data_IF_201858596222
#
_entry.id   IF_201858596222
#
_cell.length_a   1.000
_cell.length_b   1.000
_cell.length_c   1.000
_cell.angle_alpha   90.00
_cell.angle_beta   90.00
_cell.angle_gamma   90.00
#
_symmetry.space_group_name_H-M   'P 1'
#
loop_
_entity.id
_entity.type
_entity.pdbx_description
1 polymer ?
#
# COMPACT_ATOMS: atom_id res chain seq x y z
N UNK A 1 -12.77 -13.97 0.77
CA UNK A 1 -11.81 -12.65 0.87
C UNK A 1 -11.48 -12.76 -0.59
N UNK A 2 -11.26 -11.40 -0.59
CA UNK A 2 -10.26 -10.84 -1.94
C UNK A 2 -9.22 -9.82 -1.78
N UNK A 3 -8.18 -10.21 -2.26
CA UNK A 3 -7.04 -9.68 -2.05
C UNK A 3 -6.02 -8.56 -3.17
N UNK A 4 -6.08 -7.60 -2.58
CA UNK A 4 -5.14 -7.33 -4.03
C UNK A 4 -3.72 -6.52 -3.38
N UNK A 5 -2.76 -7.02 -4.51
CA UNK A 5 -1.80 -7.20 -4.56
C UNK A 5 -0.78 -6.24 -5.20
N UNK A 6 0.50 -5.88 -4.96
CA UNK A 6 0.88 -4.55 -5.93
C UNK A 6 2.74 -5.03 -5.44
N UNK A 7 3.44 -5.08 -6.46
CA UNK A 7 4.60 -5.53 -6.25
C UNK A 7 5.25 -4.33 -5.85
N UNK A 8 6.13 -4.85 -4.78
CA UNK A 8 6.69 -3.24 -4.42
C UNK A 8 8.39 -3.40 -5.42
N UNK A 9 8.72 -2.00 -5.36
CA UNK A 9 9.55 -1.58 -6.55
C UNK A 9 9.42 -2.01 -7.52
N UNK A 10 8.67 -2.52 -8.65
CA UNK A 10 8.58 -2.84 -9.64
C UNK A 10 8.89 -2.14 -10.54
N UNK A 11 8.55 -0.67 -10.68
CA UNK A 11 9.03 0.26 -11.56
C UNK A 11 10.70 0.28 -11.75
N UNK A 12 11.40 -0.39 -10.35
CA UNK A 12 13.08 -0.39 -10.40
C UNK A 12 13.52 -0.98 -10.86
N UNK A 13 12.97 -2.36 -11.23
CA UNK A 13 12.99 -3.72 -11.85
C UNK A 13 13.42 -3.29 -13.29
N UNK A 14 12.14 -2.66 -14.13
CA UNK A 14 12.35 -2.14 -14.83
C UNK A 14 13.02 -1.15 -15.43
N UNK A 15 13.68 -0.01 -14.48
CA UNK A 15 14.29 0.85 -14.83
C UNK A 15 15.78 0.46 -14.91
N UNK A 16 16.04 -0.85 -14.23
CA UNK A 16 17.74 -1.57 -13.80
C UNK A 16 17.10 -2.15 -15.28
N UNK A 17 16.66 -3.39 -15.47
CA UNK A 17 16.39 -4.82 -16.05
C UNK A 17 15.79 -4.76 -17.16
N UNK A 18 15.07 -3.55 -17.34
CA UNK A 18 14.28 -3.43 -18.46
C UNK A 18 12.58 -4.19 -18.81
N UNK A 19 11.88 -3.58 -19.40
CA UNK A 19 10.65 -3.87 -19.72
C UNK A 19 10.54 -5.73 -19.26
N UNK A 20 11.62 -6.52 -20.81
CA UNK A 20 11.25 -7.52 -20.55
C UNK A 20 11.74 -8.17 -19.53
N UNK A 21 12.21 -8.09 -18.92
CA UNK A 21 12.59 -8.65 -17.43
C UNK A 21 11.44 -8.95 -16.38
N UNK A 22 11.15 -7.42 -16.42
CA UNK A 22 9.72 -7.29 -15.63
C UNK A 22 8.46 -8.08 -16.06
N UNK A 23 8.47 -7.96 -17.33
CA UNK A 23 7.43 -9.28 -17.76
C UNK A 23 7.51 -10.19 -17.81
N UNK A 24 8.66 -10.78 -18.03
CA UNK A 24 8.78 -12.15 -17.39
C UNK A 24 8.73 -12.52 -15.79
N UNK A 25 8.96 -11.39 -14.80
CA UNK A 25 8.32 -11.48 -13.33
C UNK A 25 7.19 -11.36 -13.10
N UNK A 26 6.54 -10.70 -13.83
CA UNK A 26 4.59 -10.47 -14.02
C UNK A 26 4.49 -12.06 -13.93
N UNK A 27 5.20 -12.78 -15.13
CA UNK A 27 4.77 -13.71 -15.12
C UNK A 27 4.96 -15.13 -14.87
N UNK A 28 5.74 -15.26 -14.31
CA UNK A 28 6.38 -15.96 -12.94
C UNK A 28 5.35 -15.87 -11.61
N UNK A 29 5.22 -14.61 -10.85
CA UNK A 29 4.49 -13.95 -9.90
C UNK A 29 3.18 -14.61 -10.32
N UNK A 30 2.30 -14.23 -11.47
CA UNK A 30 1.09 -15.30 -11.76
C UNK A 30 1.20 -16.58 -11.98
N UNK A 31 2.09 -17.24 -12.35
CA UNK A 31 2.55 -18.53 -12.33
C UNK A 31 2.73 -19.28 -10.73
N UNK A 32 2.92 -18.53 -9.67
CA UNK A 32 3.58 -19.03 -8.08
C UNK A 32 2.11 -18.71 -7.33
N UNK A 33 1.55 -17.84 -7.29
CA UNK A 33 0.09 -17.58 -7.34
C UNK A 33 -0.55 -18.75 -7.08
N UNK A 34 -0.61 -19.01 -8.91
CA UNK A 34 -1.45 -20.02 -9.27
C UNK A 34 -1.49 -21.56 -8.78
N UNK A 35 0.33 -21.73 -8.61
CA UNK A 35 0.88 -23.04 -7.94
C UNK A 35 0.08 -23.25 -6.42
N UNK A 36 0.43 -21.93 -5.72
CA UNK A 36 0.63 -21.77 -4.35
C UNK A 36 -0.50 -21.28 -3.49
N UNK A 37 -1.48 -21.28 -4.33
CA UNK A 37 -3.21 -20.89 -3.93
C UNK A 37 -4.06 -22.35 -4.14
N UNK A 38 -5.03 -22.51 -3.73
CA UNK A 38 -5.89 -23.53 -4.01
C UNK A 38 -6.90 -23.12 -5.90
N UNK A 39 -6.85 -24.60 -6.31
CA UNK A 39 -7.57 -24.66 -7.81
C UNK A 39 -8.81 -23.28 -7.97
N UNK A 40 -9.58 -23.26 -6.69
CA UNK A 40 -10.70 -22.56 -7.35
C UNK A 40 -10.57 -21.09 -6.45
N UNK A 41 -9.24 -20.35 -6.58
CA UNK A 41 -8.82 -19.08 -6.39
C UNK A 41 -8.88 -18.81 -8.13
N UNK A 42 -9.68 -17.54 -8.04
CA UNK A 42 -9.52 -16.17 -8.75
C UNK A 42 -8.26 -15.95 -9.01
N UNK A 43 -7.78 -15.58 -10.15
CA UNK A 43 -6.56 -14.24 -10.47
C UNK A 43 -6.51 -13.84 -11.17
N UNK A 44 -6.34 -12.69 -11.26
CA UNK A 44 -6.35 -11.49 -12.31
C UNK A 44 -5.32 -10.76 -12.15
N UNK A 45 -4.47 -10.01 -13.00
CA UNK A 45 -3.81 -9.17 -13.12
C UNK A 45 -4.57 -8.13 -13.49
N UNK A 46 -4.88 -6.43 -12.84
CA UNK A 46 -5.93 -5.43 -12.79
C UNK A 46 -4.72 -4.25 -13.79
N UNK A 47 -3.85 -4.17 -13.25
CA UNK A 47 -2.82 -3.41 -14.12
C UNK A 47 -1.40 -3.01 -13.72
N UNK A 48 -0.61 -2.97 -14.93
CA UNK A 48 0.82 -2.73 -14.09
C UNK A 48 1.44 -4.09 -13.40
N UNK A 49 1.74 -3.50 -12.56
CA UNK A 49 2.20 -5.03 -11.22
C UNK A 49 1.26 -5.45 -10.09
N UNK A 50 -0.16 -5.12 -10.22
CA UNK A 50 -0.95 -4.55 -9.57
C UNK A 50 -1.58 -6.14 -10.05
N UNK A 51 -2.66 -7.46 -8.78
CA UNK A 51 -2.82 -8.45 -8.88
C UNK A 51 -4.01 -8.18 -7.81
N UNK A 52 -5.18 -9.41 -8.48
CA UNK A 52 -6.71 -9.35 -7.67
C UNK A 52 -6.31 -10.83 -7.56
N UNK A 53 -6.36 -11.50 -6.42
CA UNK A 53 -6.92 -13.15 -5.80
C UNK A 53 -8.23 -12.90 -5.08
N UNK A 54 -8.95 -13.52 -5.43
CA UNK A 54 -10.33 -14.10 -4.90
C UNK A 54 -10.66 -15.50 -4.72
N UNK A 55 -11.02 -15.58 -3.30
CA UNK A 55 -11.23 -16.86 -3.22
C UNK A 55 -12.00 -17.91 -1.07
N UNK A 56 -12.45 -18.26 -0.94
CA UNK A 56 -12.54 -18.75 0.47
C UNK A 56 -10.94 -17.76 1.66
N UNK A 57 -11.42 -17.23 2.44
CA UNK A 57 -10.81 -16.85 3.15
C UNK A 57 -10.32 -17.76 3.93
N UNK A 58 -10.58 -18.72 4.27
CA UNK A 58 -9.52 -19.69 4.96
C UNK A 58 -8.13 -20.07 4.13
N UNK A 59 -8.63 -19.63 2.69
CA UNK A 59 -7.15 -20.30 2.03
C UNK A 59 -6.58 -19.11 1.09
N UNK A 60 -7.36 -17.83 1.12
CA UNK A 60 -6.91 -16.98 0.83
C UNK A 60 -7.02 -15.52 1.69
N UNK A 61 -5.60 -15.32 2.38
CA UNK A 61 -5.24 -14.67 3.54
C UNK A 61 -3.97 -14.31 3.44
N UNK A 62 -3.62 -13.14 4.63
CA UNK A 62 -2.33 -12.47 4.59
C UNK A 62 -0.81 -13.30 4.51
N UNK A 63 -1.12 -14.66 5.23
CA UNK A 63 0.09 -15.55 5.57
C UNK A 63 0.54 -16.53 3.71
N UNK A 64 -0.97 -16.55 3.61
CA UNK A 64 -1.79 -17.81 1.95
C UNK A 64 -0.59 -16.55 0.92
N UNK A 65 -0.89 -15.50 0.81
CA UNK A 65 -0.44 -15.00 -0.35
C UNK A 65 0.96 -14.29 -0.18
N UNK A 66 0.89 -14.10 0.93
CA UNK A 66 2.57 -13.39 1.33
C UNK A 66 3.58 -14.96 1.16
N UNK A 67 3.56 -16.12 1.44
CA UNK A 67 4.23 -16.79 1.44
C UNK A 67 4.44 -17.45 -0.39
N UNK A 68 3.63 -16.69 -1.36
CA UNK A 68 3.97 -17.13 -2.39
C UNK A 68 5.54 -16.24 -2.71
N UNK A 69 5.90 -14.90 -1.99
CA UNK A 69 6.71 -14.64 -1.98
C UNK A 69 7.98 -14.57 -1.56
N UNK A 70 7.86 -15.46 -0.36
CA UNK A 70 9.31 -15.96 1.09
C UNK A 70 10.56 -16.59 -0.47
N UNK A 71 10.60 -16.91 -1.20
CA UNK A 71 11.53 -17.38 -2.28
C UNK A 71 11.69 -16.73 -3.53
N UNK A 72 13.18 -15.65 -3.93
CA UNK A 72 13.13 -15.38 -4.79
C UNK A 72 12.72 -16.08 -6.45
N UNK A 73 12.45 -14.96 -6.86
CA UNK A 73 11.79 -15.23 -8.77
C UNK A 73 13.38 -16.00 -9.46
N UNK A 74 12.89 -16.73 -9.83
CA UNK A 74 14.04 -17.14 -11.17
C UNK A 74 14.20 -16.71 -12.40
N UNK A 75 14.55 -15.64 -13.02
CA UNK A 75 14.42 -14.76 -14.33
C UNK A 75 15.62 -14.73 -14.93
N UNK A 76 15.82 -15.88 -16.06
CA UNK A 76 17.12 -15.42 -16.98
C UNK A 76 18.55 -15.76 -16.19
N UNK A 77 18.36 -16.72 -15.15
CA UNK A 77 19.45 -17.29 -14.12
C UNK A 77 19.43 -16.75 -13.03
N UNK A 78 19.35 -15.13 -13.53
CA UNK A 78 19.23 -14.65 -12.05
C UNK A 78 18.17 -14.51 -10.96
N UNK A 79 18.68 -14.62 -9.52
CA UNK A 79 17.78 -15.05 -8.16
C UNK A 79 17.15 -13.37 -7.79
N UNK A 80 15.97 -12.93 -7.95
CA UNK A 80 15.08 -11.65 -8.20
C UNK A 80 14.53 -11.96 -6.56
N UNK A 81 14.55 -11.23 -5.34
CA UNK A 81 13.77 -11.15 -4.48
C UNK A 81 12.76 -9.91 -4.73
N UNK A 82 11.59 -10.39 -4.24
CA UNK A 82 10.67 -9.52 -4.37
C UNK A 82 9.38 -9.83 -3.41
N UNK A 83 8.71 -8.61 -3.01
CA UNK A 83 7.99 -8.38 -2.18
C UNK A 83 6.72 -8.11 -2.78
N UNK A 84 5.58 -7.67 -1.86
CA UNK A 84 4.38 -7.28 -2.49
C UNK A 84 3.51 -6.72 -1.23
N UNK A 85 2.85 -5.60 -1.06
CA UNK A 85 2.20 -5.24 -0.53
C UNK A 85 0.60 -5.48 -0.49
N UNK A 86 -0.61 -5.93 0.10
CA UNK A 86 -1.14 -6.65 0.61
C UNK A 86 -2.78 -5.39 0.57
N UNK A 87 -3.96 -5.42 0.33
CA UNK A 87 -4.90 -4.98 0.39
C UNK A 87 -5.82 -6.51 0.95
N UNK A 88 -6.51 -6.61 1.86
CA UNK A 88 -7.67 -7.48 2.18
C UNK A 88 -8.55 -7.29 2.27
N UNK A 89 -9.92 -7.88 2.22
CA UNK A 89 -11.30 -7.56 2.06
C UNK A 89 -11.98 -8.68 2.43
N UNK A 90 -13.22 -8.81 3.44
CA UNK A 90 -13.96 -9.89 3.69
C UNK A 90 -15.00 -9.55 2.80
N UNK A 91 -14.81 -10.12 2.05
CA UNK A 91 -16.58 -10.41 0.76
C UNK A 91 -17.83 -10.99 1.91
N UNK A 92 -19.05 -10.26 1.71
CA UNK A 92 -19.91 -10.31 2.32
C UNK A 92 -20.54 -10.45 3.89
N UNK A 93 -19.49 -9.51 4.50
CA UNK A 93 -19.66 -9.00 5.05
C UNK A 93 -20.64 -7.81 5.50
N UNK A 94 -21.02 -6.88 4.39
CA UNK A 94 -22.11 -6.20 4.23
C UNK A 94 -22.59 -6.55 2.58
N UNK A 95 -23.97 -5.48 1.84
CA UNK A 95 -24.52 -5.60 1.21
C UNK A 95 -23.78 -5.06 -0.56
N UNK A 96 -22.26 -4.30 0.06
CA UNK A 96 -21.17 -3.62 -1.23
C UNK A 96 -21.14 -4.46 -2.50
N UNK A 97 -21.43 -4.06 -3.43
CA UNK A 97 -21.06 -4.09 -4.83
C UNK A 97 -19.71 -4.48 -4.82
N UNK A 98 -19.27 -5.61 -5.69
CA UNK A 98 -17.75 -6.02 -6.34
C UNK A 98 -16.50 -5.36 -6.91
N UNK A 99 -17.71 -3.88 -7.33
CA UNK A 99 -17.02 -2.42 -7.07
C UNK A 99 -16.45 -1.82 -5.78
N UNK A 100 -17.16 -2.11 -4.77
CA UNK A 100 -16.96 -1.22 -3.57
C UNK A 100 -15.92 -2.00 -2.86
N UNK A 101 -16.30 -3.46 -2.93
CA UNK A 101 -15.45 -4.49 -2.29
C UNK A 101 -13.59 -4.09 -3.05
N UNK A 102 -13.59 -4.12 -4.29
CA UNK A 102 -12.41 -3.73 -5.18
C UNK A 102 -12.05 -2.07 -4.68
N UNK A 103 -12.39 -1.57 -4.35
CA UNK A 103 -12.67 0.04 -3.84
C UNK A 103 -11.82 -0.25 -2.43
N UNK A 104 -12.41 -0.85 -1.41
CA UNK A 104 -12.06 -1.05 -0.24
C UNK A 104 -10.50 -1.84 -0.15
N UNK A 105 -10.18 -2.92 -0.79
CA UNK A 105 -9.34 -3.58 -1.36
C UNK A 105 -8.00 -2.33 -1.52
N UNK A 106 -7.97 -1.73 -2.43
CA UNK A 106 -7.02 -0.27 -2.98
C UNK A 106 -7.23 0.27 -1.80
N UNK A 107 -8.18 1.08 -1.04
CA UNK A 107 -8.00 1.77 0.46
C UNK A 107 -6.87 0.83 1.30
N UNK A 108 -7.12 -0.18 1.59
CA UNK A 108 -6.21 -1.30 2.23
C UNK A 108 -4.98 -1.48 2.02
N UNK A 109 -4.50 -1.67 0.82
CA UNK A 109 -3.34 -1.69 -0.04
C UNK A 109 -2.66 -0.23 0.06
N UNK A 110 -3.08 1.10 -0.12
CA UNK A 110 -2.87 2.01 0.30
C UNK A 110 -2.09 2.46 1.32
N UNK A 111 -2.76 2.29 2.52
CA UNK A 111 -2.24 1.73 4.01
C UNK A 111 -1.55 1.28 4.18
N UNK A 112 -1.60 -0.30 3.43
CA UNK A 112 -0.18 -0.99 3.68
C UNK A 112 1.09 -0.66 2.94
N UNK A 113 1.05 -0.05 2.02
CA UNK A 113 2.02 0.99 1.32
C UNK A 113 2.40 1.64 1.66
N UNK A 114 1.82 2.31 2.54
CA UNK A 114 2.23 3.37 3.88
C UNK A 114 3.00 3.15 5.28
N UNK A 115 2.95 1.79 5.24
CA UNK A 115 3.59 0.98 6.23
C UNK A 115 4.75 0.61 5.89
N UNK A 116 5.54 0.54 4.76
CA UNK A 116 6.50 -0.12 4.11
C UNK A 116 6.41 -1.58 3.37
N UNK A 117 7.52 -1.74 2.84
CA UNK A 117 7.40 -2.92 1.85
C UNK A 117 6.88 -4.09 2.31
N UNK A 118 6.38 -4.92 1.63
CA UNK A 118 5.71 -6.39 2.17
C UNK A 118 4.73 -6.32 2.98
N UNK A 119 4.10 -5.18 3.47
CA UNK A 119 2.89 -4.70 4.07
C UNK A 119 1.73 -5.32 4.19
N UNK A 120 0.93 -6.15 4.86
CA UNK A 120 -0.62 -5.74 4.96
C UNK A 120 -1.84 -5.24 5.43
N UNK A 121 -2.92 -5.21 4.93
CA UNK A 121 -3.94 -4.61 5.28
C UNK A 121 -4.85 -5.32 5.34
N UNK A 122 -5.44 -5.41 6.59
CA UNK A 122 -7.54 -5.77 6.21
C UNK A 122 -8.14 -4.78 6.19
N UNK A 123 -8.89 -3.86 5.68
CA UNK A 123 -9.93 -3.33 5.30
C UNK A 123 -10.63 -3.34 6.80
N UNK A 124 -11.14 -1.96 7.47
CA UNK A 124 -12.19 -1.88 8.28
C UNK A 124 -12.78 -0.63 8.05
N UNK A 125 -14.12 -0.38 8.46
CA UNK A 125 -14.50 0.65 8.28
C UNK A 125 -13.78 2.00 9.05
N UNK A 126 -13.07 2.31 9.87
CA UNK A 126 -12.18 3.05 10.11
C UNK A 126 -11.31 3.24 9.42
N UNK A 127 -10.43 2.63 8.67
CA UNK A 127 -9.09 2.78 7.58
C UNK A 127 -10.31 3.64 6.74
N UNK A 128 -10.95 2.96 6.00
CA UNK A 128 -12.16 3.92 5.19
C UNK A 128 -12.30 5.35 5.59
N UNK A 129 -12.87 5.33 6.74
CA UNK A 129 -12.89 7.10 6.95
C UNK A 129 -11.40 7.90 7.31
N UNK A 130 -10.51 7.06 8.23
CA UNK A 130 -9.20 7.87 8.18
C UNK A 130 -8.51 8.33 6.53
N UNK A 131 -8.73 7.86 5.56
CA UNK A 131 -8.61 7.54 4.25
C UNK A 131 -8.83 8.88 3.66
N UNK A 132 -10.37 8.51 3.96
CA UNK A 132 -11.68 10.22 3.48
C UNK A 132 -10.73 10.94 4.17
N UNK A 133 -10.61 11.43 5.67
CA UNK A 133 -10.18 11.98 6.16
C UNK A 133 -8.79 13.02 5.84
N UNK A 134 -7.92 12.10 5.90
CA UNK A 134 -6.99 12.57 5.17
C UNK A 134 -7.29 13.33 3.62
N UNK A 135 -7.65 12.49 2.81
CA UNK A 135 -7.75 13.21 1.67
C UNK A 135 -8.33 14.26 1.66
N UNK A 136 -9.67 14.33 2.32
CA UNK A 136 -10.23 15.89 2.82
C UNK A 136 -9.49 17.29 3.42
N UNK A 137 -8.11 16.64 4.40
CA UNK A 137 -7.13 17.50 5.14
C UNK A 137 -6.53 18.04 4.34
N UNK A 138 -5.96 16.81 3.12
CA UNK A 138 -4.78 17.71 2.33
C UNK A 138 -5.38 18.52 1.26
N UNK A 139 -7.06 18.58 0.88
CA UNK A 139 -7.43 19.07 -0.16
C UNK A 139 -7.28 20.39 0.70
N UNK A 140 -7.91 20.50 1.61
CA UNK A 140 -8.37 21.96 2.29
C UNK A 140 -6.81 22.52 2.77
N UNK A 141 -5.95 22.20 2.95
CA UNK A 141 -4.79 22.46 3.08
C UNK A 141 -4.24 23.25 2.22
N UNK A 142 -4.31 22.66 0.71
CA UNK A 142 -4.00 23.06 -0.46
C UNK A 142 -4.48 24.36 -0.41
N UNK A 143 -6.11 24.73 -0.49
CA UNK A 143 -6.79 25.72 -0.73
C UNK A 143 -6.38 26.84 0.69
N UNK A 144 -5.90 26.46 1.60
CA UNK A 144 -5.65 27.31 2.92
C UNK A 144 -4.07 27.82 2.43
N UNK A 145 -3.66 27.11 1.96
CA UNK A 145 -1.99 27.60 1.21
C UNK A 145 -2.76 29.04 0.12
N UNK A 146 -3.16 28.35 -0.66
CA UNK A 146 -3.55 29.33 -1.67
C UNK A 146 -4.34 30.69 -1.75
N UNK A 147 -5.36 30.46 -0.33
CA UNK A 147 -5.49 31.73 0.53
C UNK A 147 -5.05 32.44 1.35
N UNK A 148 -3.55 32.21 1.59
CA UNK A 148 -3.06 32.07 3.12
C UNK A 148 -3.50 32.35 4.28
N UNK A 149 -3.99 31.59 4.50
CA UNK A 149 -4.73 30.94 5.73
C UNK A 149 -3.18 30.32 6.72
N UNK A 150 -2.28 30.33 5.98
CA UNK A 150 -1.27 29.53 6.76
C UNK A 150 -0.24 30.80 7.27
N UNK A 151 0.22 30.48 9.14
CA UNK A 151 1.07 31.36 9.96
C UNK A 151 1.94 30.96 10.24
N UNK A 152 2.92 31.08 10.88
CA UNK A 152 3.92 30.99 11.79
C UNK A 152 3.80 31.69 13.33
N UNK A 153 3.74 30.84 14.04
CA UNK A 153 4.23 30.66 15.33
C UNK A 153 5.47 30.37 16.09
N UNK A 154 6.39 31.20 16.77
CA UNK A 154 7.23 30.95 17.08
C UNK A 154 7.26 30.04 18.85
N UNK A 155 8.15 29.05 18.83
CA UNK A 155 8.02 28.43 20.19
C UNK A 155 9.52 29.05 20.95
N UNK A 156 10.02 29.56 22.20
CA UNK A 156 11.27 30.00 22.29
C UNK A 156 11.82 28.93 23.21
N UNK A 157 13.20 28.59 22.72
CA UNK A 157 14.20 27.71 23.20
C UNK A 157 15.25 28.64 23.65
N UNK A 158 14.78 27.90 25.50
CA UNK A 158 15.40 28.25 26.60
C UNK A 158 16.34 27.72 27.62
N UNK A 159 17.61 28.58 27.63
CA UNK A 159 18.19 27.89 28.50
C UNK A 159 18.25 27.65 29.94
N UNK A 160 18.16 26.00 30.15
CA UNK A 160 17.51 25.78 31.68
C UNK A 160 18.46 26.79 32.71
N UNK A 161 19.28 26.69 32.74
CA UNK A 161 20.93 27.17 33.29
C UNK A 161 20.58 28.76 34.00
N UNK A 162 20.56 29.40 32.64
CA UNK A 162 19.95 31.24 33.13
C UNK A 162 18.98 31.58 32.54
N UNK A 163 18.34 30.63 32.34
CA UNK A 163 16.80 31.44 31.75
C UNK A 163 16.65 32.24 30.56
N UNK A 164 18.05 32.57 29.62
CA UNK A 164 18.11 33.08 28.68
C UNK A 164 17.34 32.42 27.29
N UNK A 165 16.80 33.07 26.63
CA UNK A 165 16.13 32.65 25.05
C UNK A 165 17.30 32.47 24.26
N UNK A 166 17.86 31.23 23.82
CA UNK A 166 18.79 30.91 22.78
C UNK A 166 18.04 30.66 21.51
N UNK A 167 17.54 30.29 21.14
CA UNK A 167 16.22 30.15 19.82
C UNK A 167 15.19 29.88 19.68
N UNK A 168 14.50 30.20 18.43
CA UNK A 168 12.84 29.48 18.48
C UNK A 168 12.89 28.30 17.43
N UNK A 169 12.14 27.98 17.96
CA UNK A 169 11.26 26.98 16.81
C UNK A 169 10.02 27.22 16.23
N UNK A 170 10.20 27.45 14.51
CA UNK A 170 8.60 28.02 13.51
C UNK A 170 8.17 26.75 13.67
N UNK A 171 6.82 26.75 14.02
CA UNK A 171 5.58 26.07 14.16
C UNK A 171 4.32 26.44 12.56
N UNK A 172 3.83 25.91 12.25
CA UNK A 172 2.78 26.43 11.11
C UNK A 172 1.52 26.26 11.75
N UNK A 173 0.75 27.25 11.80
CA UNK A 173 0.17 26.70 12.31
C UNK A 173 -1.62 27.36 10.72
N UNK A 174 -3.05 26.42 10.91
CA UNK A 174 -3.61 26.75 10.14
C UNK A 174 -5.06 26.90 10.88
#
# INVERSE_FOLDING_TARGET
CLVVLDLDQFAAVNDVLGHDHGDALLGKVAQRLRAGLPPDTYIARLSGDSFAVVGPCAAVHRDSVQACFDTPFVIYEARQPVSACLGIVRLGTSNASGIEYLKDAFVALKRAKSQGLGSAVEFSQDIGLQVRERSHLLRDLRMAFDESQLFLTYQPKVELATGRVVGAEALLRW
#
